data_IF_314584486656
#
_entry.id   IF_314584486656
#
_cell.length_a   1.000
_cell.length_b   1.000
_cell.length_c   1.000
_cell.angle_alpha   90.00
_cell.angle_beta   90.00
_cell.angle_gamma   90.00
#
_symmetry.space_group_name_H-M   'P 1'
#
loop_
_entity.id
_entity.type
_entity.pdbx_description
1 polymer ?
#
# COMPACT_ATOMS: atom_id res chain seq x y z
N UNK A 1 19.30 40.86 -17.33
CA UNK A 1 18.04 40.73 -16.57
C UNK A 1 17.42 39.08 -16.07
N UNK A 2 17.09 38.91 -15.49
CA UNK A 2 17.24 37.42 -14.50
C UNK A 2 16.36 36.35 -15.01
N UNK A 3 17.63 35.40 -15.31
CA UNK A 3 17.13 34.12 -15.19
C UNK A 3 16.51 33.66 -14.69
N UNK A 4 15.01 33.45 -15.14
CA UNK A 4 14.03 32.52 -13.83
C UNK A 4 13.91 31.22 -14.10
N UNK A 5 15.11 30.42 -13.23
CA UNK A 5 15.29 28.95 -13.42
C UNK A 5 13.72 28.71 -12.28
N UNK A 6 13.20 28.35 -12.52
CA UNK A 6 11.43 27.49 -11.61
C UNK A 6 12.28 26.55 -10.86
N UNK A 7 12.55 26.58 -9.25
CA UNK A 7 12.58 25.70 -8.70
C UNK A 7 11.26 24.91 -8.60
N UNK A 8 12.11 23.66 -9.35
CA UNK A 8 10.59 22.80 -9.37
C UNK A 8 10.76 22.37 -7.54
N UNK A 9 9.64 22.34 -7.24
CA UNK A 9 9.95 21.58 -5.57
C UNK A 9 10.74 19.78 -5.86
N UNK A 10 11.68 20.18 -5.47
CA UNK A 10 12.58 19.11 -5.10
C UNK A 10 11.61 17.71 -4.46
N UNK A 11 11.31 16.93 -5.28
CA UNK A 11 10.20 15.65 -4.89
C UNK A 11 11.62 14.72 -4.23
N UNK A 12 11.89 14.21 -3.21
CA UNK A 12 13.06 13.29 -2.50
C UNK A 12 12.81 11.85 -3.42
N UNK A 13 14.45 11.78 -3.56
CA UNK A 13 14.27 10.84 -5.07
C UNK A 13 13.49 9.30 -4.66
N UNK A 14 13.41 9.11 -3.41
CA UNK A 14 12.42 7.53 -2.90
C UNK A 14 11.00 7.99 -3.40
N UNK A 15 10.71 9.16 -2.37
CA UNK A 15 9.57 9.46 -2.97
C UNK A 15 8.87 9.02 -4.88
N UNK A 16 10.00 9.38 -5.50
CA UNK A 16 9.82 9.66 -6.78
C UNK A 16 9.61 8.01 -7.20
N UNK A 17 10.72 7.09 -6.70
CA UNK A 17 10.71 5.86 -6.46
C UNK A 17 9.36 4.84 -6.12
N UNK A 18 8.78 5.26 -4.94
CA UNK A 18 7.73 4.56 -4.65
C UNK A 18 6.27 5.05 -5.11
N UNK A 19 6.12 6.10 -5.56
CA UNK A 19 5.28 6.76 -6.70
C UNK A 19 5.12 6.04 -8.32
N UNK A 20 6.37 5.31 -8.30
CA UNK A 20 6.79 4.89 -9.93
C UNK A 20 6.45 3.67 -9.96
N UNK A 21 5.45 2.92 -8.14
CA UNK A 21 4.81 1.63 -7.84
C UNK A 21 3.65 1.37 -8.12
N UNK A 22 2.60 2.94 -8.20
CA UNK A 22 1.38 3.17 -7.84
C UNK A 22 0.59 3.14 -8.87
N UNK A 23 -0.83 2.15 -8.64
CA UNK A 23 -1.11 0.96 -9.61
C UNK A 23 -2.33 2.27 -10.35
N UNK A 24 -2.62 3.33 -9.89
CA UNK A 24 -4.10 4.26 -10.07
C UNK A 24 -3.26 4.63 -11.16
N UNK A 25 -3.47 5.36 -12.36
CA UNK A 25 -2.88 6.54 -13.52
C UNK A 25 -3.44 7.39 -13.80
N UNK A 26 -4.73 8.00 -12.65
CA UNK A 26 -5.90 8.84 -12.94
C UNK A 26 -5.00 10.11 -12.14
N UNK A 27 -4.93 11.24 -13.55
CA UNK A 27 -4.07 12.50 -12.93
C UNK A 27 -4.89 13.22 -11.73
N UNK A 28 -6.10 13.16 -12.04
CA UNK A 28 -6.68 14.09 -10.56
C UNK A 28 -6.74 13.62 -9.11
N UNK A 29 -5.66 12.48 -8.97
CA UNK A 29 -5.45 12.31 -7.92
C UNK A 29 -3.73 12.31 -7.54
N UNK A 30 -3.09 12.95 -8.56
CA UNK A 30 -1.76 12.13 -8.63
C UNK A 30 -0.76 13.34 -7.46
N UNK A 31 -1.48 14.70 -7.46
CA UNK A 31 -0.65 15.43 -6.51
C UNK A 31 -1.30 14.80 -4.87
N UNK A 32 -2.31 14.41 -4.33
CA UNK A 32 -2.93 14.00 -3.43
C UNK A 32 -1.82 12.76 -2.89
N UNK A 33 -1.94 11.25 -3.70
CA UNK A 33 -0.74 10.64 -4.03
C UNK A 33 0.15 10.58 -3.75
N UNK A 34 1.11 11.48 -3.91
CA UNK A 34 2.63 12.38 -3.88
C UNK A 34 2.63 12.61 -1.87
N UNK A 35 1.58 13.32 -1.97
CA UNK A 35 1.43 14.07 -0.14
C UNK A 35 0.92 12.62 0.81
N UNK A 36 0.56 11.78 0.34
CA UNK A 36 0.28 10.62 1.00
C UNK A 36 1.56 9.87 1.13
N UNK A 37 2.68 9.86 0.13
CA UNK A 37 3.41 9.00 0.28
C UNK A 37 4.94 9.95 1.00
N UNK A 38 4.76 11.22 0.56
CA UNK A 38 5.53 11.98 1.29
C UNK A 38 5.33 12.35 2.82
N UNK A 39 3.92 11.76 3.37
CA UNK A 39 3.55 11.85 4.84
C UNK A 39 4.01 10.48 5.56
N UNK A 40 4.36 9.43 4.67
CA UNK A 40 4.28 8.18 4.94
C UNK A 40 6.19 8.38 4.98
N UNK A 41 6.79 8.71 3.78
CA UNK A 41 8.71 8.87 4.49
C UNK A 41 8.98 9.77 4.96
N UNK A 42 8.13 10.38 5.99
CA UNK A 42 8.72 11.31 6.49
C UNK A 42 8.37 10.58 8.05
N UNK A 43 7.45 9.87 8.24
CA UNK A 43 7.17 8.89 9.37
C UNK A 43 8.33 8.09 9.56
N UNK A 44 8.60 7.25 8.61
CA UNK A 44 9.20 6.55 8.67
C UNK A 44 11.20 6.79 8.63
N UNK A 45 10.94 7.16 8.03
CA UNK A 45 12.46 8.08 8.27
C UNK A 45 13.08 7.81 9.63
N UNK A 46 12.13 8.09 11.03
CA UNK A 46 12.05 8.92 11.93
C UNK A 46 12.00 7.24 12.64
N UNK A 47 11.75 6.35 12.24
CA UNK A 47 11.48 5.18 12.97
C UNK A 47 12.40 4.03 11.86
N UNK A 48 13.11 4.54 11.16
CA UNK A 48 14.28 3.50 9.82
C UNK A 48 13.84 2.60 9.19
N UNK A 49 12.39 2.62 9.27
CA UNK A 49 11.59 1.14 8.38
C UNK A 49 11.43 1.66 6.89
N UNK A 50 11.99 2.76 6.80
CA UNK A 50 12.03 3.19 5.01
C UNK A 50 12.53 2.29 4.29
N UNK A 51 13.74 1.35 4.45
CA UNK A 51 14.57 0.81 3.90
C UNK A 51 13.57 -0.69 3.83
N UNK A 52 12.34 -0.84 4.80
CA UNK A 52 11.81 -2.42 4.78
C UNK A 52 10.86 -2.15 4.34
N UNK A 53 10.29 -1.00 3.90
CA UNK A 53 9.11 -0.50 2.54
C UNK A 53 9.49 -0.63 1.26
N UNK A 54 10.43 -0.06 1.27
CA UNK A 54 10.95 0.10 -0.24
C UNK A 54 11.73 -1.66 -0.89
N UNK A 55 12.05 -2.27 -0.30
CA UNK A 55 11.60 -3.97 -0.23
C UNK A 55 10.53 -4.56 -0.29
N UNK A 56 9.67 -4.29 0.51
CA UNK A 56 8.20 -4.75 0.44
C UNK A 56 7.67 -4.54 -0.94
N UNK A 57 7.54 -3.41 -1.51
CA UNK A 57 7.06 -2.91 -2.56
C UNK A 57 7.97 -3.12 -3.80
N UNK A 58 9.29 -3.20 -3.47
CA UNK A 58 9.89 -3.64 -4.81
C UNK A 58 10.10 -4.84 -5.17
N UNK A 59 9.79 -5.94 -4.63
CA UNK A 59 9.81 -7.49 -4.30
C UNK A 59 8.40 -7.37 -4.21
N UNK A 60 7.32 -7.29 -3.82
CA UNK A 60 6.02 -7.25 -3.51
C UNK A 60 5.93 -8.96 -2.96
N UNK A 61 6.87 -8.98 -1.59
CA UNK A 61 6.84 -10.44 -1.11
C UNK A 61 6.18 -9.73 0.77
N UNK A 62 5.03 -10.78 0.72
CA UNK A 62 4.56 -10.74 1.83
C UNK A 62 5.28 -11.36 2.93
N UNK A 63 6.59 -11.99 3.33
CA UNK A 63 7.42 -12.20 4.07
C UNK A 63 8.48 -11.04 4.51
N UNK A 64 8.32 -9.89 3.87
CA UNK A 64 8.89 -8.61 4.17
C UNK A 64 8.33 -8.16 5.90
N UNK A 65 9.35 -7.69 6.39
CA UNK A 65 8.73 -7.25 8.05
C UNK A 65 7.48 -6.38 8.05
N UNK A 66 6.68 -6.13 8.98
CA UNK A 66 5.79 -5.05 9.67
C UNK A 66 6.69 -3.73 8.70
N UNK A 67 5.66 -2.36 8.48
CA UNK A 67 6.07 -1.24 8.15
C UNK A 67 4.79 -0.91 9.21
N UNK A 68 5.08 0.22 9.96
CA UNK A 68 4.15 0.46 10.87
C UNK A 68 4.21 2.19 11.06
N UNK A 69 3.39 2.82 11.29
CA UNK A 69 3.15 3.97 11.98
C UNK A 69 2.17 4.14 12.90
N UNK A 70 2.36 5.01 13.87
CA UNK A 70 1.70 5.01 15.69
C UNK A 70 -0.34 5.49 14.65
N UNK A 71 -0.93 4.78 15.42
CA UNK A 71 -2.49 4.54 15.58
C UNK A 71 -2.87 5.98 16.24
N UNK A 72 -3.53 6.68 15.62
CA UNK A 72 -4.54 7.76 16.25
C UNK A 72 -5.63 7.49 16.80
N UNK A 73 -6.25 7.98 17.92
CA UNK A 73 -7.40 7.31 18.43
C UNK A 73 -8.50 6.56 17.91
N UNK A 74 -8.83 7.49 16.53
CA UNK A 74 -10.06 6.98 15.64
C UNK A 74 -9.40 5.88 14.32
N UNK A 75 -8.28 5.35 14.78
CA UNK A 75 -7.58 4.71 13.81
C UNK A 75 -7.44 5.38 12.37
N UNK A 76 -7.57 6.31 12.44
CA UNK A 76 -8.11 7.53 10.58
C UNK A 76 -6.71 8.17 10.44
N UNK A 77 -5.83 7.60 9.40
CA UNK A 77 -4.84 8.97 8.80
C UNK A 77 -5.57 9.71 7.95
N UNK A 78 -4.89 11.38 8.45
CA UNK A 78 -5.16 12.26 8.00
C UNK A 78 -4.03 13.06 6.33
N UNK A 79 -4.18 13.05 5.62
CA UNK A 79 -3.64 13.45 4.40
C UNK A 79 -4.00 14.49 3.16
N UNK A 80 -3.49 15.86 3.26
CA UNK A 80 -3.95 17.05 3.08
C UNK A 80 -6.31 17.14 3.22
N UNK A 81 -6.21 17.41 4.12
CA UNK A 81 -7.71 17.52 4.71
C UNK A 81 -8.38 16.15 4.60
N UNK A 82 -7.74 15.56 3.81
CA UNK A 82 -8.94 14.18 3.41
C UNK A 82 -8.36 13.07 4.56
N UNK A 83 -9.60 12.37 5.56
CA UNK A 83 -9.16 11.41 6.57
C UNK A 83 -9.54 9.56 5.66
N UNK A 84 -9.01 8.94 5.99
CA UNK A 84 -8.90 7.19 5.60
C UNK A 84 -8.25 6.50 6.65
N UNK A 85 -8.23 5.41 6.46
CA UNK A 85 -7.78 4.39 7.06
C UNK A 85 -6.39 3.91 6.85
N UNK A 86 -5.25 3.91 7.11
CA UNK A 86 -3.90 3.78 6.74
C UNK A 86 -3.63 2.45 5.88
N UNK A 87 -3.85 1.72 6.73
CA UNK A 87 -3.89 0.29 5.78
C UNK A 87 -4.62 0.71 4.37
N UNK A 88 -6.04 0.93 4.49
CA UNK A 88 -6.92 1.07 3.05
C UNK A 88 -6.08 2.18 2.02
N UNK A 89 -5.78 3.32 2.51
CA UNK A 89 -4.60 4.40 1.26
C UNK A 89 -3.78 3.69 0.84
N UNK A 90 -2.68 2.98 1.99
CA UNK A 90 -1.56 2.67 0.89
C UNK A 90 -1.53 1.11 0.33
N UNK A 91 -2.42 0.82 0.95
CA UNK A 91 -3.16 -0.78 -0.15
C UNK A 91 -3.66 -0.43 -1.21
N UNK A 92 -4.48 0.85 -1.68
CA UNK A 92 -5.17 1.69 -2.76
C UNK A 92 -4.21 1.86 -3.67
N UNK A 93 -3.32 1.84 -3.10
CA UNK A 93 -1.95 3.07 -3.87
C UNK A 93 -1.28 2.11 -4.33
N UNK A 94 -0.59 1.00 -3.63
CA UNK A 94 0.16 0.14 -4.12
C UNK A 94 -0.20 -1.80 -4.59
N UNK A 95 -1.58 -1.83 -4.99
CA UNK A 95 -2.25 -2.68 -5.21
C UNK A 95 -3.34 -2.78 -5.71
N UNK A 96 -4.41 -1.95 -5.24
CA UNK A 96 -5.93 -2.34 -5.43
C UNK A 96 -6.40 -1.25 -5.87
N UNK A 97 -6.29 -0.27 -6.99
CA UNK A 97 -7.03 0.93 -7.03
C UNK A 97 -8.25 1.26 -6.71
N UNK A 98 -9.03 -0.02 -6.78
CA UNK A 98 -10.05 -0.40 -6.89
C UNK A 98 -11.04 -0.36 -5.73
N UNK A 99 -9.83 -0.39 -4.38
CA UNK A 99 -10.60 -0.75 -3.36
C UNK A 99 -11.05 -0.15 -2.85
N UNK A 100 -12.14 -0.14 -2.12
CA UNK A 100 -13.89 0.79 -1.95
C UNK A 100 -13.40 1.01 -0.32
N UNK A 101 -13.67 -0.33 0.39
CA UNK A 101 -13.38 -0.23 1.93
C UNK A 101 -12.55 -1.33 2.30
N UNK A 102 -12.43 -1.14 3.69
CA UNK A 102 -11.54 -1.87 4.46
C UNK A 102 -12.02 -3.68 4.99
N UNK A 103 -13.47 -3.63 4.74
CA UNK A 103 -14.05 -4.98 4.47
C UNK A 103 -13.56 -5.85 3.73
N UNK A 104 -12.94 -5.49 2.26
CA UNK A 104 -12.28 -6.20 1.37
C UNK A 104 -11.16 -6.48 1.85
N UNK A 105 -10.20 -5.81 2.84
CA UNK A 105 -9.19 -6.52 3.22
C UNK A 105 -8.69 -7.23 4.54
N UNK A 106 -8.19 -8.55 4.69
CA UNK A 106 -7.81 -9.50 5.62
C UNK A 106 -6.10 -9.13 6.03
N UNK A 107 -5.23 -8.69 7.00
CA UNK A 107 -4.51 -9.28 7.43
C UNK A 107 -3.72 -10.74 7.20
N UNK A 108 -2.51 -10.97 6.92
CA UNK A 108 -2.16 -12.09 6.45
C UNK A 108 -1.69 -12.44 8.22
N UNK A 109 -1.79 -14.41 8.52
CA UNK A 109 -1.45 -14.36 9.88
C UNK A 109 0.31 -13.71 10.10
N UNK A 110 0.91 -13.90 9.44
CA UNK A 110 2.47 -12.85 10.18
C UNK A 110 2.51 -11.74 10.44
N UNK A 111 1.52 -11.02 10.14
CA UNK A 111 1.26 -9.53 10.44
C UNK A 111 0.71 -9.13 11.89
N UNK A 112 1.78 -8.88 12.44
CA UNK A 112 1.92 -8.85 13.94
C UNK A 112 1.31 -7.85 14.40
N UNK A 113 1.52 -5.99 13.48
CA UNK A 113 0.87 -4.89 13.18
C UNK A 113 -0.54 -4.83 12.69
N UNK A 114 -1.15 -5.79 12.54
CA UNK A 114 -2.69 -5.60 11.64
C UNK A 114 -3.48 -4.79 12.60
N UNK A 115 -4.12 -4.13 11.44
CA UNK A 115 -5.22 -3.10 11.72
C UNK A 115 -6.14 -3.46 12.97
N UNK A 116 -6.81 -4.53 12.54
CA UNK A 116 -7.83 -5.34 13.69
C UNK A 116 -7.21 -5.77 14.77
N UNK A 117 -6.14 -5.43 15.02
CA UNK A 117 -5.26 -6.19 16.31
C UNK A 117 -5.63 -4.99 17.68
N UNK A 118 -5.84 -3.60 16.98
CA UNK A 118 -6.10 -2.58 18.01
C UNK A 118 -4.54 -2.13 18.77
N UNK A 119 -3.73 -2.42 18.39
CA UNK A 119 -2.57 -1.92 18.87
C UNK A 119 -2.06 -0.57 18.66
N UNK A 120 -0.79 0.01 19.48
CA UNK A 120 -0.51 1.29 19.71
C UNK A 120 0.00 1.65 17.90
N UNK A 121 0.55 0.52 17.29
CA UNK A 121 1.20 1.41 15.86
C UNK A 121 0.67 0.54 14.91
N UNK A 122 0.01 0.83 13.30
CA UNK A 122 -0.51 -0.23 12.88
C UNK A 122 0.72 -0.79 11.46
N UNK A 123 0.15 -1.67 11.05
CA UNK A 123 1.01 -2.23 10.03
C UNK A 123 0.60 -1.32 8.54
N UNK A 124 1.38 -0.64 7.48
CA UNK A 124 0.93 -0.13 6.39
C UNK A 124 1.51 -1.00 5.18
N UNK A 125 2.02 -1.81 5.48
CA UNK A 125 2.72 -2.86 4.39
C UNK A 125 1.82 -3.38 3.66
N UNK A 126 1.47 -3.10 2.08
CA UNK A 126 0.37 -3.52 1.70
C UNK A 126 0.40 -5.14 1.36
N UNK A 127 1.24 -5.54 1.39
CA UNK A 127 1.66 -6.88 1.37
C UNK A 127 1.33 -7.77 2.22
N UNK A 128 1.24 -7.27 3.84
CA UNK A 128 0.59 -7.65 4.73
C UNK A 128 -0.82 -7.98 4.89
N UNK A 129 -1.61 -7.28 3.69
CA UNK A 129 -3.10 -7.90 3.53
C UNK A 129 -3.47 -8.30 1.98
N UNK A 130 -4.60 -9.21 2.23
CA UNK A 130 -5.01 -10.51 1.39
C UNK A 130 -6.38 -9.27 1.33
N UNK A 131 -6.97 -9.36 -0.36
CA UNK A 131 -8.11 -8.79 -0.46
C UNK A 131 -9.15 -10.53 -0.78
N UNK A 132 -10.25 -9.82 0.00
CA UNK A 132 -11.39 -10.60 0.27
C UNK A 132 -12.55 -10.03 -0.75
N UNK A 133 -13.68 -11.10 -1.01
CA UNK A 133 -14.44 -10.59 -1.10
C UNK A 133 -15.97 -10.58 0.03
N UNK A 134 -15.96 -9.07 -0.11
CA UNK A 134 -17.36 -8.78 0.68
C UNK A 134 -18.25 -9.63 0.54
N UNK A 135 -18.55 -10.51 0.87
CA UNK A 135 -19.96 -11.49 0.84
C UNK A 135 -21.39 -10.34 1.00
N UNK A 136 -21.52 -9.84 0.09
CA UNK A 136 -23.18 -9.72 -0.16
C UNK A 136 -23.65 -10.61 -0.85
N UNK A 137 -23.81 -11.73 -0.41
CA UNK A 137 -24.28 -12.97 -0.81
C UNK A 137 -24.67 -13.80 -2.09
N UNK A 138 -23.94 -15.27 -1.20
CA UNK A 138 -23.49 -16.47 -2.08
C UNK A 138 -22.22 -16.66 -2.54
N UNK A 139 -22.44 -18.34 -2.01
CA UNK A 139 -21.14 -19.09 -2.33
C UNK A 139 -19.92 -19.22 -1.50
N UNK A 140 -20.03 -20.47 -0.76
CA UNK A 140 -18.44 -21.08 0.07
C UNK A 140 -17.84 -21.64 -0.78
N UNK A 141 -17.19 -21.63 -2.09
CA UNK A 141 -16.82 -21.89 -2.88
C UNK A 141 -15.58 -21.35 -4.08
N UNK A 142 -14.96 -20.36 -2.75
CA UNK A 142 -13.49 -19.63 -3.19
C UNK A 142 -12.83 -19.66 -2.50
N UNK A 143 -12.82 -20.62 -1.43
CA UNK A 143 -11.50 -20.74 -0.57
C UNK A 143 -9.94 -21.17 -1.75
N UNK A 144 -10.27 -21.17 -2.92
CA UNK A 144 -9.21 -21.51 -4.03
C UNK A 144 -8.32 -20.37 -4.10
N UNK A 145 -9.02 -19.23 -4.23
CA UNK A 145 -7.99 -17.99 -5.02
C UNK A 145 -6.98 -17.71 -4.06
N UNK A 146 -6.91 -18.05 -2.35
CA UNK A 146 -6.18 -17.64 -1.27
C UNK A 146 -4.71 -18.15 -1.57
N UNK A 147 -4.55 -19.15 -2.43
CA UNK A 147 -2.83 -19.86 -2.97
C UNK A 147 -2.35 -18.68 -3.71
N UNK A 148 -2.90 -17.52 -5.21
CA UNK A 148 -2.12 -16.86 -5.44
C UNK A 148 -1.06 -16.32 -5.06
N UNK A 149 -1.11 -15.97 -3.33
CA UNK A 149 -0.02 -15.15 -2.57
C UNK A 149 1.24 -16.19 -2.75
N UNK A 150 0.92 -17.57 -2.63
CA UNK A 150 1.87 -18.62 -2.46
C UNK A 150 2.70 -18.78 -3.94
N UNK A 151 1.55 -18.47 -4.42
CA UNK A 151 1.84 -18.91 -6.14
C UNK A 151 3.48 -18.07 -7.26
N UNK A 152 3.62 -16.96 -6.67
CA UNK A 152 4.14 -15.66 -6.69
C UNK A 152 5.76 -16.14 -6.19
N UNK A 153 6.06 -17.24 -5.57
CA UNK A 153 6.85 -18.06 -4.88
C UNK A 153 7.70 -19.26 -6.24
N UNK A 154 7.03 -19.19 -6.98
CA UNK A 154 7.49 -20.05 -7.91
C UNK A 154 7.56 -19.86 -9.70
N UNK A 155 7.56 -18.64 -10.05
CA UNK A 155 8.12 -18.84 -11.29
C UNK A 155 8.03 -17.56 -12.42
N UNK A 156 9.25 -16.85 -11.70
CA UNK A 156 9.79 -16.05 -13.17
C UNK A 156 8.94 -16.72 -14.23
N UNK A 157 8.44 -16.65 -15.13
CA UNK A 157 7.61 -16.89 -16.74
C UNK A 157 5.84 -17.48 -16.29
N UNK A 158 5.04 -16.47 -16.02
CA UNK A 158 3.91 -16.30 -16.93
C UNK A 158 3.57 -15.22 -17.56
N UNK A 159 3.98 -14.84 -18.79
CA UNK A 159 3.66 -13.85 -19.26
C UNK A 159 3.27 -14.23 -20.94
N UNK A 160 2.39 -14.94 -20.64
CA UNK A 160 1.72 -15.22 -21.83
C UNK A 160 0.65 -16.39 -21.83
N UNK A 161 -0.33 -15.96 -23.10
CA UNK A 161 -1.97 -16.44 -22.68
C UNK A 161 -2.36 -16.26 -21.80
N UNK A 162 -3.50 -14.85 -22.29
CA UNK A 162 -4.69 -14.70 -22.39
C UNK A 162 -5.04 -13.98 -23.60
N UNK A 163 -5.07 -14.82 -25.27
CA UNK A 163 -4.88 -14.21 -26.12
C UNK A 163 -6.25 -15.41 -26.76
N UNK A 164 -7.35 -15.56 -26.52
CA UNK A 164 -8.22 -16.07 -27.20
C UNK A 164 -9.34 -15.59 -27.03
#
# INVERSE_FOLDING_TARGET
LRNMSSILPFTPPVVKRLLGWKKSQNGQEEKWCEKAVKSLVKKLKKTGQLDELEKAITTQNCNTKCVTIPRSLDGRLQVSHRKGLPHVIYCRLWRWPDLHSHHELRAIETCEYAFNLKKDEVCVNPYHYQRVETHSVHNKLLQKHTLYCSIFKLGFRVCALIRL
#
